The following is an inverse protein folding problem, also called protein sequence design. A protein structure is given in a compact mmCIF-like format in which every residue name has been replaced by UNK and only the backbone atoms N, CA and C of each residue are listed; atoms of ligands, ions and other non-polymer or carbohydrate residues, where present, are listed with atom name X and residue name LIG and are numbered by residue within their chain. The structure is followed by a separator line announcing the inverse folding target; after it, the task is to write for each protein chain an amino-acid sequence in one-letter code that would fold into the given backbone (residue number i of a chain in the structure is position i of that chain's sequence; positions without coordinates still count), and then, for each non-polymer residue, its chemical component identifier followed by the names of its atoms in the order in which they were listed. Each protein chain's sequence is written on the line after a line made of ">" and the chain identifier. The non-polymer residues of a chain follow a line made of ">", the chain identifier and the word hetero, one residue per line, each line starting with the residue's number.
data_IF_649075899803
#
_entry.id   IF_649075899803
#
_cell.length_a   1.000
_cell.length_b   1.000
_cell.length_c   1.000
_cell.angle_alpha   90.00
_cell.angle_beta   90.00
_cell.angle_gamma   90.00
#
_symmetry.space_group_name_H-M   'P 1'
#
loop_
_entity.id
_entity.type
_entity.pdbx_description
1 polymer ?
#
# COMPACT_ATOMS: atom_id res chain seq x y z
N UNK A 1 1.91 -0.36 11.87
CA UNK A 1 1.33 -0.66 10.28
C UNK A 1 1.65 -1.84 9.96
N UNK A 2 0.99 -2.82 9.53
CA UNK A 2 1.37 -3.91 8.99
C UNK A 2 2.73 -3.76 7.49
N UNK A 3 3.36 -4.53 7.66
CA UNK A 3 3.95 -4.49 6.03
C UNK A 3 2.82 -4.87 5.13
N UNK A 4 3.20 -4.20 3.70
CA UNK A 4 2.29 -4.57 2.92
C UNK A 4 3.59 -4.63 1.37
N UNK A 5 2.79 -5.25 0.61
CA UNK A 5 3.70 -5.30 -0.23
C UNK A 5 2.82 -5.30 -2.01
N UNK A 6 2.90 -4.90 -3.36
CA UNK A 6 2.13 -4.86 -4.30
C UNK A 6 1.35 -6.63 -4.75
N UNK A 7 0.27 -5.95 -5.08
CA UNK A 7 -0.75 -6.93 -5.37
C UNK A 7 -0.76 -6.66 -7.01
N UNK A 8 -1.84 -7.82 -7.69
CA UNK A 8 -1.85 -7.53 -8.94
C UNK A 8 -2.58 -6.49 -9.60
N UNK A 9 -2.27 -6.17 -10.96
CA UNK A 9 -2.51 -4.52 -11.21
C UNK A 9 -3.98 -5.14 -12.55
N UNK A 10 -3.69 -6.64 -12.71
CA UNK A 10 -4.71 -6.61 -13.71
C UNK A 10 -6.24 -6.52 -13.67
N UNK A 11 -6.81 -6.01 -14.94
CA UNK A 11 -8.08 -5.90 -14.56
C UNK A 11 -8.47 -4.73 -13.63
N UNK A 12 -7.53 -3.92 -13.09
CA UNK A 12 -7.80 -2.59 -11.89
C UNK A 12 -7.42 -1.84 -13.03
N UNK A 13 -8.26 -0.48 -13.26
CA UNK A 13 -8.52 0.63 -13.21
C UNK A 13 -8.28 1.79 -12.31
N UNK A 14 -7.05 2.23 -12.36
CA UNK A 14 -6.23 3.23 -11.93
C UNK A 14 -6.38 4.46 -12.22
N UNK A 15 -6.74 5.54 -11.75
CA UNK A 15 -7.03 7.05 -11.86
C UNK A 15 -5.71 7.63 -11.64
N UNK A 16 -5.59 9.17 -12.46
CA UNK A 16 -4.09 9.68 -11.76
C UNK A 16 -2.98 8.99 -11.35
N UNK A 17 -3.80 9.66 -9.91
CA UNK A 17 -3.00 10.11 -8.57
C UNK A 17 -2.72 8.78 -8.10
N UNK A 18 -4.03 7.68 -8.41
CA UNK A 18 -3.24 6.35 -7.62
C UNK A 18 -2.19 5.36 -8.41
N UNK A 19 -2.27 6.03 -9.19
CA UNK A 19 -1.23 5.51 -10.54
C UNK A 19 0.45 6.40 -9.93
N UNK A 20 0.29 7.11 -10.00
CA UNK A 20 1.39 8.09 -8.96
C UNK A 20 1.73 7.41 -7.47
N UNK A 21 1.11 7.00 -7.13
CA UNK A 21 0.82 6.11 -5.84
C UNK A 21 1.60 4.98 -5.76
N UNK A 22 1.18 4.67 -6.80
CA UNK A 22 1.14 3.13 -7.42
C UNK A 22 2.62 2.81 -7.91
N UNK A 23 3.15 3.58 -8.36
CA UNK A 23 4.37 3.88 -9.33
C UNK A 23 5.34 3.94 -7.89
N UNK A 24 5.36 5.26 -6.78
CA UNK A 24 6.04 5.15 -5.34
C UNK A 24 5.98 4.04 -4.52
N UNK A 25 5.10 2.96 -4.86
CA UNK A 25 5.06 1.94 -3.57
C UNK A 25 5.89 1.06 -4.69
N UNK A 26 5.88 0.87 -6.06
CA UNK A 26 6.79 -0.15 -6.50
C UNK A 26 8.36 0.08 -6.71
N UNK A 27 9.01 1.44 -6.40
CA UNK A 27 9.78 2.35 -6.19
C UNK A 27 9.84 1.90 -4.41
N UNK A 28 9.60 1.91 -3.73
CA UNK A 28 10.10 1.41 -2.13
C UNK A 28 10.06 0.37 -2.78
N UNK A 29 9.21 -1.44 -2.42
CA UNK A 29 9.06 -2.20 -2.87
C UNK A 29 10.58 -2.48 -3.54
N UNK A 30 11.58 -1.94 -4.22
CA UNK A 30 13.03 -2.71 -4.87
C UNK A 30 13.76 -2.13 -3.76
N UNK A 31 13.54 -1.17 -3.11
CA UNK A 31 14.70 -0.58 -2.12
C UNK A 31 14.64 -1.51 -0.76
N UNK A 32 13.16 -1.79 -0.45
CA UNK A 32 13.25 -2.75 0.70
C UNK A 32 12.72 -4.03 0.60
N UNK A 33 13.08 -4.71 -0.43
CA UNK A 33 13.41 -6.34 -0.79
C UNK A 33 12.25 -7.10 -0.72
N UNK A 34 11.46 -6.53 -1.13
CA UNK A 34 9.14 -7.14 -1.22
C UNK A 34 8.71 -6.26 -0.74
N UNK A 35 9.06 -5.74 0.69
CA UNK A 35 7.93 -4.54 1.19
C UNK A 35 8.05 -3.66 2.17
N UNK A 36 6.66 -2.77 2.00
CA UNK A 36 7.28 -1.62 2.73
C UNK A 36 5.82 -1.40 3.81
N UNK A 37 5.77 -0.01 4.32
CA UNK A 37 5.17 0.09 5.00
C UNK A 37 3.87 1.25 4.69
N UNK A 38 2.97 1.81 4.88
CA UNK A 38 2.15 2.37 4.59
C UNK A 38 2.87 3.94 5.12
N UNK A 39 3.14 4.04 6.41
CA UNK A 39 3.52 5.50 6.99
C UNK A 39 4.53 6.23 6.16
N UNK A 40 5.90 5.12 5.69
CA UNK A 40 7.08 5.26 4.76
C UNK A 40 6.43 5.79 3.55
N UNK A 41 5.24 5.38 2.74
CA UNK A 41 4.79 5.35 1.34
C UNK A 41 3.97 6.95 1.76
N UNK A 42 3.50 6.91 2.62
CA UNK A 42 2.79 8.34 2.83
C UNK A 42 3.98 9.47 2.75
N UNK A 43 5.01 8.87 3.83
CA UNK A 43 5.83 10.34 3.74
C UNK A 43 6.44 10.71 2.71
N UNK A 44 6.98 9.83 2.13
CA UNK A 44 7.82 9.70 0.74
C UNK A 44 6.62 9.94 -0.39
N UNK A 45 5.51 9.81 -0.55
CA UNK A 45 5.08 10.77 -1.21
C UNK A 45 4.60 12.02 -1.11
N UNK A 46 3.92 12.31 0.46
CA UNK A 46 3.89 13.28 0.62
C UNK A 46 4.97 14.76 0.60
N UNK A 47 6.33 14.51 0.58
CA UNK A 47 7.18 15.15 0.21
C UNK A 47 7.60 15.44 -1.30
N UNK A 48 6.77 14.52 -1.99
CA UNK A 48 7.46 14.19 -3.20
C UNK A 48 6.35 14.73 -4.27
N UNK A 49 4.84 15.49 -3.68
CA UNK A 49 3.84 15.85 -4.31
C UNK A 49 2.63 16.86 -2.91
N UNK A 50 2.46 17.73 -3.42
CA UNK A 50 1.74 18.41 -3.27
C UNK A 50 -0.50 18.08 -2.05
N UNK A 51 0.13 16.54 -2.17
CA UNK A 51 -1.68 16.03 -2.20
C UNK A 51 -1.69 16.56 -0.74
N UNK A 52 -3.17 16.95 -0.22
CA UNK A 52 -3.51 16.76 1.11
C UNK A 52 -3.30 15.95 1.61
N UNK A 53 -3.00 15.73 2.84
CA UNK A 53 -2.99 14.45 4.00
C UNK A 53 -4.13 13.64 3.78
N UNK A 54 -5.39 14.41 4.05
CA UNK A 54 -6.91 13.16 3.63
C UNK A 54 -6.52 12.90 2.14
N UNK A 55 -6.46 13.06 1.48
CA UNK A 55 -6.47 13.12 0.28
C UNK A 55 -5.80 11.86 -0.37
N UNK A 56 -4.51 11.93 0.32
CA UNK A 56 -3.10 10.77 0.12
C UNK A 56 -3.33 9.61 1.17
N UNK A 57 -3.94 9.88 2.12
CA UNK A 57 -4.89 8.73 3.07
C UNK A 57 -6.45 7.99 2.49
N UNK A 58 -6.88 8.72 1.70
CA UNK A 58 -7.97 8.16 0.87
C UNK A 58 -7.52 6.98 -0.50
N UNK A 59 -6.35 8.28 -1.00
CA UNK A 59 -5.78 7.20 -2.06
C UNK A 59 -5.48 5.79 -1.77
N UNK A 60 -4.48 6.00 -0.89
CA UNK A 60 -3.66 5.02 -0.16
C UNK A 60 -4.73 3.78 0.19
N UNK A 61 -5.30 4.36 1.21
CA UNK A 61 -6.59 3.46 1.26
C UNK A 61 -7.59 2.61 0.42
N UNK A 62 -8.15 3.58 -1.06
CA UNK A 62 -8.74 2.60 -1.99
C UNK A 62 -7.76 1.93 -2.72
N UNK A 63 -6.47 2.12 -2.61
CA UNK A 63 -5.29 1.33 -3.23
C UNK A 63 -4.98 -0.14 -2.61
N UNK A 64 -5.47 -0.03 -1.11
CA UNK A 64 -5.49 -1.31 -0.39
C UNK A 64 -6.79 -1.60 -0.19
N UNK A 65 -8.34 -1.33 -0.50
CA UNK A 65 -9.65 -1.89 -0.79
C UNK A 65 -9.60 -2.63 -2.00
N UNK A 66 -8.61 -1.87 -3.16
CA UNK A 66 -8.52 -2.63 -4.48
C UNK A 66 -7.56 -3.55 -4.64
N UNK A 67 -7.07 -4.48 -3.20
CA UNK A 67 -6.11 -5.39 -3.64
C UNK A 67 -4.78 -4.44 -4.19
N UNK A 68 -4.58 -3.49 -4.24
CA UNK A 68 -3.39 -3.11 -5.55
C UNK A 68 -2.01 -3.32 -4.65
N UNK A 69 -2.74 -3.02 -2.99
CA UNK A 69 -1.62 -3.26 -2.26
C UNK A 69 -2.01 -4.43 -0.93
N UNK A 70 -1.24 -5.06 -0.97
CA UNK A 70 -1.70 -6.41 -0.57
C UNK A 70 -0.53 -6.13 0.86
N UNK A 71 -1.66 -6.60 2.36
CA UNK A 71 -1.07 -6.66 3.75
C UNK A 71 -0.43 -8.42 3.59
N UNK A 72 1.07 -8.01 4.23
CA UNK A 72 1.95 -9.19 4.25
C UNK A 72 1.40 -9.35 5.98
N UNK A 73 0.66 -10.43 5.96
CA UNK A 73 0.48 -11.00 7.09
C UNK A 73 1.03 -12.31 7.83
N UNK A 74 2.46 -11.79 8.34
CA UNK A 74 3.01 -12.73 8.64
C UNK A 74 2.07 -14.17 9.64
N UNK A 75 2.50 -15.44 9.44
CA UNK A 75 1.68 -16.69 9.77
C UNK A 75 1.89 -16.23 11.89
N UNK A 76 2.43 -15.47 12.21
CA UNK A 76 2.14 -15.33 13.54
C UNK A 76 0.86 -14.81 14.06
N UNK A 77 0.42 -13.48 12.80
CA UNK A 77 -1.06 -13.08 12.77
C UNK A 77 -1.97 -13.67 12.53
N UNK A 78 -2.05 -14.67 11.73
CA UNK A 78 -2.65 -16.17 11.28
C UNK A 78 -3.06 -16.47 12.29
N UNK A 79 -2.42 -17.15 13.14
CA UNK A 79 -2.51 -17.76 14.45
C UNK A 79 -3.33 -17.31 15.18
N UNK A 80 -3.28 -15.67 15.18
CA UNK A 80 -4.08 -14.78 16.34
C UNK A 80 -5.30 -14.48 15.98
N UNK A 81 -5.54 -14.25 14.42
CA UNK A 81 -6.70 -14.04 14.29
C UNK A 81 -7.68 -15.79 13.64
N UNK A 82 -7.01 -16.70 13.13
CA UNK A 82 -7.48 -18.03 13.12
C UNK A 82 -8.48 -18.79 14.25
N UNK A 83 -8.69 -18.27 15.53
CA UNK A 83 -9.12 -18.58 16.41
C UNK A 83 -10.64 -17.64 16.20
N UNK A 84 -11.52 -17.66 15.54
CA UNK A 84 -12.95 -17.55 15.38
C UNK A 84 -13.54 -17.82 13.86
N UNK A 85 -13.51 -18.91 13.73
CA UNK A 85 -14.92 -19.51 12.82
C UNK A 85 -14.79 -20.95 13.23
#
# INVERSE_FOLDING_TARGET
>A
TLPFSIGPLKGKKLNSESKKIYQFAKVLIRKTKGHFYLVKLFNEVGKSYSFNNEELAEIIFDLVQNKVLLPIISEKVKKKFAIHF
#
